data_IF_430310676120
#
_entry.id   IF_430310676120
#
_cell.length_a   1.000
_cell.length_b   1.000
_cell.length_c   1.000
_cell.angle_alpha   90.00
_cell.angle_beta   90.00
_cell.angle_gamma   90.00
#
_symmetry.space_group_name_H-M   'P 1'
#
loop_
_entity.id
_entity.type
_entity.pdbx_description
1 polymer ?
#
# COMPACT_ATOMS: atom_id res chain seq x y z
N UNK A 1 5.81 48.60 17.18
CA UNK A 1 4.38 46.83 17.02
C UNK A 1 5.22 46.52 16.14
N UNK A 2 5.77 44.95 16.08
CA UNK A 2 5.79 44.07 15.18
C UNK A 2 5.96 43.06 15.66
N UNK A 3 4.84 41.80 16.12
CA UNK A 3 4.60 40.80 16.84
C UNK A 3 5.98 39.90 15.91
N UNK A 4 6.57 39.21 17.31
CA UNK A 4 7.45 38.03 17.06
C UNK A 4 6.45 36.64 17.14
N UNK A 5 5.69 36.02 15.92
CA UNK A 5 4.97 34.95 16.20
C UNK A 5 6.36 33.40 16.52
N UNK A 6 5.57 33.32 17.67
CA UNK A 6 6.51 31.84 18.40
C UNK A 6 6.35 31.01 17.19
N UNK A 7 6.94 30.07 16.79
CA UNK A 7 7.14 28.81 16.40
C UNK A 7 7.55 27.82 17.46
N UNK A 8 6.43 27.40 17.96
CA UNK A 8 5.80 26.28 18.91
C UNK A 8 7.07 25.27 18.27
N UNK A 9 8.17 24.82 19.04
CA UNK A 9 8.84 23.62 18.62
C UNK A 9 8.28 22.74 19.48
N UNK A 10 7.80 21.60 18.34
CA UNK A 10 7.31 20.44 19.01
C UNK A 10 8.31 19.18 19.22
N UNK A 11 8.17 19.56 20.93
CA UNK A 11 9.10 18.22 21.77
C UNK A 11 8.99 16.88 20.90
N UNK A 12 9.91 16.73 20.33
CA UNK A 12 10.33 15.57 20.48
C UNK A 12 11.10 14.69 21.41
N UNK A 13 10.03 14.07 22.08
CA UNK A 13 11.04 13.52 23.33
C UNK A 13 11.20 11.85 22.77
N UNK A 14 12.67 11.76 23.26
CA UNK A 14 13.06 10.41 22.13
C UNK A 14 13.77 9.51 23.49
N UNK A 15 13.03 9.98 24.83
CA UNK A 15 13.13 9.18 26.48
C UNK A 15 12.04 7.67 26.48
N UNK A 16 11.22 7.23 25.37
CA UNK A 16 10.10 7.12 25.59
C UNK A 16 9.61 5.43 24.27
N UNK A 17 10.07 5.53 23.29
CA UNK A 17 9.84 5.56 22.13
C UNK A 17 10.31 3.62 22.33
N UNK A 18 11.36 3.07 22.65
CA UNK A 18 11.87 2.25 23.37
C UNK A 18 11.36 0.95 24.22
N UNK A 19 9.90 0.56 23.70
CA UNK A 19 9.87 -1.09 24.28
C UNK A 19 10.52 -1.86 23.17
N UNK A 20 11.15 -2.28 23.70
CA UNK A 20 11.79 -3.83 22.56
C UNK A 20 10.87 -4.69 21.81
N UNK A 21 10.40 -4.04 20.71
CA UNK A 21 10.09 -4.63 20.14
C UNK A 21 11.00 -5.84 19.26
N UNK A 22 11.48 -7.00 19.91
CA UNK A 22 12.87 -7.91 20.26
C UNK A 22 13.27 -7.85 18.81
N UNK A 23 14.59 -7.47 18.66
CA UNK A 23 15.64 -8.17 17.62
C UNK A 23 15.72 -9.28 17.71
N UNK A 24 15.66 -10.34 16.65
CA UNK A 24 15.51 -11.95 16.85
C UNK A 24 16.67 -12.24 15.69
N UNK A 25 17.58 -13.09 15.44
CA UNK A 25 18.36 -13.10 14.83
C UNK A 25 18.07 -13.80 13.74
N UNK A 26 19.21 -14.06 12.76
CA UNK A 26 18.54 -14.80 10.96
C UNK A 26 19.08 -16.43 11.17
N UNK A 27 18.04 -17.03 10.77
CA UNK A 27 18.47 -18.43 10.58
C UNK A 27 17.20 -19.63 11.04
N UNK A 28 16.72 -19.37 12.01
CA UNK A 28 15.81 -20.37 12.55
C UNK A 28 14.42 -19.61 13.19
N UNK A 29 14.40 -18.06 12.61
CA UNK A 29 13.69 -17.34 13.72
C UNK A 29 12.37 -17.11 13.27
N UNK A 30 11.98 -16.55 11.88
CA UNK A 30 11.31 -16.48 10.50
C UNK A 30 10.13 -17.33 11.39
N UNK A 31 10.36 -18.70 10.91
CA UNK A 31 9.25 -19.81 10.86
C UNK A 31 8.85 -19.94 12.20
N UNK A 32 9.05 -19.35 13.77
CA UNK A 32 8.81 -19.77 14.66
C UNK A 32 7.77 -18.40 15.05
N UNK A 33 8.34 -17.12 14.54
CA UNK A 33 7.18 -16.14 14.48
C UNK A 33 6.18 -16.35 13.62
N UNK A 34 6.45 -16.93 12.39
CA UNK A 34 4.84 -16.97 11.89
C UNK A 34 3.95 -17.65 12.12
N UNK A 35 4.35 -18.81 12.86
CA UNK A 35 3.55 -20.31 13.34
C UNK A 35 2.74 -19.43 15.01
N UNK A 36 3.34 -18.36 14.95
CA UNK A 36 2.80 -17.66 16.26
C UNK A 36 1.60 -17.05 15.93
N UNK A 37 2.09 -16.06 14.68
CA UNK A 37 1.11 -15.52 14.33
C UNK A 37 -0.17 -15.80 13.32
N UNK A 38 0.01 -16.95 12.71
CA UNK A 38 -0.96 -17.93 12.05
C UNK A 38 -2.28 -17.62 13.09
N UNK A 39 -1.60 -18.37 14.13
CA UNK A 39 -2.96 -18.55 15.10
C UNK A 39 -3.79 -17.57 15.42
N UNK A 40 -3.35 -16.50 15.51
CA UNK A 40 -3.51 -14.86 15.65
C UNK A 40 -3.95 -14.27 14.31
N UNK A 41 -4.05 -15.22 13.27
CA UNK A 41 -4.45 -13.84 11.82
C UNK A 41 -5.80 -14.88 11.65
N UNK A 42 -7.14 -13.66 11.91
CA UNK A 42 -8.38 -14.52 11.49
C UNK A 42 -8.66 -15.64 12.10
N UNK A 43 -8.60 -15.81 13.52
CA UNK A 43 -9.02 -17.25 13.98
C UNK A 43 -10.42 -17.45 14.04
N UNK A 44 -11.56 -16.70 13.82
CA UNK A 44 -12.89 -16.71 14.09
C UNK A 44 -13.32 -17.24 12.60
N UNK A 45 -12.30 -16.62 11.53
CA UNK A 45 -12.73 -16.71 10.02
C UNK A 45 -12.34 -18.63 9.60
N UNK A 46 -13.84 -18.83 8.88
CA UNK A 46 -13.60 -20.16 9.01
C UNK A 46 -12.79 -21.20 7.83
N UNK A 47 -12.33 -19.96 7.10
CA UNK A 47 -11.02 -20.88 6.44
C UNK A 47 -9.26 -20.84 6.78
N UNK A 48 -9.23 -20.08 8.26
CA UNK A 48 -8.47 -19.96 9.20
C UNK A 48 -8.45 -20.29 10.45
N UNK A 49 -9.94 -20.49 10.52
CA UNK A 49 -9.99 -21.01 11.89
C UNK A 49 -9.32 -22.61 12.64
N UNK A 50 -9.04 -23.93 11.57
CA UNK A 50 -8.80 -24.68 11.70
C UNK A 50 -7.43 -24.59 12.06
N UNK A 51 -6.63 -25.18 13.29
CA UNK A 51 -5.01 -25.05 13.73
C UNK A 51 -4.75 -26.02 12.46
N UNK A 52 -3.69 -25.36 11.82
CA UNK A 52 -2.84 -25.93 10.68
C UNK A 52 -3.58 -26.53 9.77
N UNK A 53 -5.01 -26.28 9.34
CA UNK A 53 -5.75 -26.80 8.71
C UNK A 53 -5.46 -25.80 6.84
N UNK A 54 -5.87 -26.54 6.13
CA UNK A 54 -5.84 -26.07 4.83
C UNK A 54 -5.19 -24.40 4.60
N UNK A 55 -6.01 -23.64 5.00
CA UNK A 55 -6.06 -21.98 5.00
C UNK A 55 -4.48 -21.47 5.52
N UNK A 56 -4.54 -22.04 7.04
CA UNK A 56 -3.27 -22.06 8.12
C UNK A 56 -1.81 -21.85 6.82
N UNK A 57 -2.03 -23.26 6.46
CA UNK A 57 -0.64 -23.72 5.86
C UNK A 57 -0.94 -23.31 4.39
N UNK A 58 -1.40 -22.91 3.64
CA UNK A 58 -1.61 -22.04 2.58
C UNK A 58 -0.99 -20.65 2.88
N UNK A 59 -1.51 -20.20 4.29
CA UNK A 59 -0.86 -18.71 4.61
C UNK A 59 0.47 -19.05 4.75
N UNK A 60 0.91 -19.97 5.71
CA UNK A 60 2.70 -20.15 6.28
C UNK A 60 2.91 -20.38 5.33
N UNK A 61 2.86 -21.20 4.26
CA UNK A 61 3.83 -21.11 2.85
C UNK A 61 3.71 -20.23 2.15
N UNK A 62 2.97 -19.13 1.87
CA UNK A 62 3.15 -17.47 1.33
C UNK A 62 4.23 -16.38 2.38
N UNK A 63 4.13 -16.81 3.67
CA UNK A 63 5.04 -15.73 4.23
C UNK A 63 5.89 -16.56 4.86
N UNK A 64 6.37 -18.31 4.52
CA UNK A 64 7.68 -18.49 4.22
C UNK A 64 8.36 -17.87 3.05
N UNK A 65 7.70 -18.47 2.03
CA UNK A 65 8.35 -17.92 0.67
C UNK A 65 8.80 -16.63 0.75
N UNK A 66 8.07 -15.49 1.23
CA UNK A 66 8.56 -14.80 0.79
C UNK A 66 9.47 -13.69 1.87
N UNK A 67 9.55 -14.82 3.33
CA UNK A 67 10.86 -14.39 4.24
C UNK A 67 11.93 -14.81 3.38
N UNK A 68 11.80 -15.98 2.53
CA UNK A 68 13.21 -16.34 1.83
C UNK A 68 13.42 -15.26 0.89
N UNK A 69 12.48 -14.76 -0.26
CA UNK A 69 12.33 -13.82 -1.34
C UNK A 69 12.92 -12.72 -0.92
N UNK A 70 12.94 -12.16 0.72
CA UNK A 70 13.16 -10.72 0.73
C UNK A 70 13.90 -10.79 2.27
N UNK A 71 15.32 -11.91 2.35
CA UNK A 71 16.03 -11.94 3.72
C UNK A 71 16.08 -10.54 4.34
N UNK A 72 15.88 -9.23 3.78
CA UNK A 72 16.40 -8.00 4.80
C UNK A 72 14.98 -7.69 5.47
N UNK A 73 13.75 -8.31 4.77
CA UNK A 73 12.49 -7.92 5.72
C UNK A 73 12.19 -9.29 6.90
N UNK A 74 12.67 -10.57 6.17
CA UNK A 74 12.17 -11.59 6.51
C UNK A 74 10.87 -11.70 6.85
N UNK A 75 10.25 -12.59 8.16
CA UNK A 75 9.35 -11.86 8.23
C UNK A 75 9.17 -10.96 9.89
N UNK A 76 8.14 -9.87 9.28
CA UNK A 76 7.73 -8.70 10.25
C UNK A 76 6.49 -9.06 11.38
N UNK A 77 6.62 -8.96 12.55
CA UNK A 77 4.92 -9.84 12.72
C UNK A 77 4.13 -8.18 12.42
N UNK A 78 2.60 -9.47 12.16
CA UNK A 78 1.71 -8.45 11.70
C UNK A 78 1.38 -8.68 10.01
N UNK A 79 2.51 -8.92 9.08
CA UNK A 79 2.54 -9.40 7.74
C UNK A 79 1.57 -10.60 7.50
N UNK A 80 1.34 -11.25 8.09
CA UNK A 80 0.72 -12.39 8.54
C UNK A 80 -1.12 -11.61 7.92
N UNK A 81 -1.44 -10.66 8.50
CA UNK A 81 -2.66 -9.65 8.04
C UNK A 81 -3.02 -9.68 6.59
N UNK A 82 -1.50 -9.10 6.38
CA UNK A 82 -1.68 -8.71 4.63
C UNK A 82 -1.82 -9.90 4.00
N UNK A 83 -1.01 -10.65 4.22
CA UNK A 83 -1.14 -12.15 3.49
C UNK A 83 -2.56 -12.72 3.45
N UNK A 84 -3.11 -12.64 4.30
CA UNK A 84 -4.20 -13.37 4.39
C UNK A 84 -5.40 -12.63 4.14
N UNK A 85 -5.23 -11.02 3.90
CA UNK A 85 -6.31 -10.66 3.52
C UNK A 85 -6.51 -10.89 2.00
N UNK A 86 -4.99 -11.29 1.18
CA UNK A 86 -4.93 -11.65 -0.32
C UNK A 86 -5.53 -12.76 -0.60
N UNK A 87 -5.01 -13.84 0.11
CA UNK A 87 -5.21 -15.25 0.28
C UNK A 87 -6.77 -15.34 0.36
N UNK A 88 -7.50 -14.54 1.27
CA UNK A 88 -9.38 -15.09 1.45
C UNK A 88 -9.78 -14.52 -0.26
N UNK A 89 -9.25 -13.71 -1.27
CA UNK A 89 -9.87 -13.20 -2.53
C UNK A 89 -9.22 -13.68 -3.44
N UNK A 90 -7.99 -15.02 -3.36
CA UNK A 90 -7.55 -15.45 -4.70
C UNK A 90 -6.75 -16.50 -3.98
N UNK A 91 -5.75 -16.99 -5.20
CA UNK A 91 -5.06 -18.52 -5.07
C UNK A 91 -4.17 -18.03 -4.36
N UNK A 92 -3.05 -19.31 -3.38
CA UNK A 92 -2.20 -19.25 -2.79
C UNK A 92 -0.87 -18.60 -3.88
N UNK A 93 -0.98 -19.04 -4.89
CA UNK A 93 0.12 -18.75 -6.14
C UNK A 93 -0.17 -16.95 -5.91
N UNK A 94 -1.29 -17.04 -6.48
CA UNK A 94 -1.79 -14.94 -6.71
C UNK A 94 -1.80 -14.21 -5.66
N UNK A 95 -2.11 -15.04 -4.45
CA UNK A 95 -1.59 -14.46 -3.03
C UNK A 95 -0.27 -13.99 -3.22
N UNK A 96 0.64 -14.94 -3.06
CA UNK A 96 1.78 -14.41 -3.43
C UNK A 96 2.19 -13.37 -4.36
N UNK A 97 2.45 -13.70 -5.78
CA UNK A 97 2.70 -12.35 -6.63
C UNK A 97 2.16 -11.24 -5.92
N UNK A 98 0.79 -10.96 -5.39
CA UNK A 98 0.49 -9.89 -5.15
C UNK A 98 1.17 -9.40 -4.34
N UNK A 99 1.03 -10.25 -2.61
CA UNK A 99 2.11 -9.59 -1.84
C UNK A 99 3.52 -8.96 -2.28
N UNK A 100 4.01 -9.89 -3.23
CA UNK A 100 5.60 -9.29 -3.66
C UNK A 100 5.27 -7.91 -4.69
N UNK A 101 4.01 -8.13 -5.74
CA UNK A 101 3.58 -6.90 -5.92
C UNK A 101 3.79 -5.74 -4.41
N UNK A 102 3.22 -5.47 -3.58
CA UNK A 102 2.57 -4.69 -2.57
C UNK A 102 3.69 -4.27 -1.86
N UNK A 103 4.68 -5.01 -1.97
CA UNK A 103 5.93 -4.78 -1.23
C UNK A 103 7.15 -4.44 -1.24
N UNK A 104 7.28 -4.80 -2.76
CA UNK A 104 8.36 -4.25 -3.69
C UNK A 104 7.79 -3.01 -4.44
N UNK A 105 6.77 -3.47 -5.50
CA UNK A 105 5.96 -2.12 -6.63
C UNK A 105 5.98 -1.19 -6.03
N UNK A 106 4.74 -1.44 -4.73
CA UNK A 106 4.09 -0.21 -3.74
C UNK A 106 5.24 0.05 -2.73
N UNK A 107 6.51 -0.39 -2.69
CA UNK A 107 6.68 -0.12 -1.83
C UNK A 107 6.86 -0.15 0.34
N UNK A 108 5.59 -1.07 -0.08
CA UNK A 108 5.19 -1.00 1.44
C UNK A 108 6.30 -1.97 2.46
N UNK A 109 7.35 -2.90 2.01
CA UNK A 109 8.22 -3.47 2.52
C UNK A 109 9.34 -2.49 3.42
N UNK A 110 9.03 -0.82 3.06
CA UNK A 110 9.74 -0.23 3.57
C UNK A 110 9.28 -0.13 5.42
N UNK A 111 8.47 -0.25 5.89
CA UNK A 111 7.94 -0.07 7.12
C UNK A 111 8.07 -1.73 7.92
N UNK A 112 8.21 -2.40 7.33
CA UNK A 112 8.40 -3.92 7.58
C UNK A 112 10.20 -4.27 7.81
N UNK A 113 10.94 -3.18 7.44
CA UNK A 113 12.00 -3.58 7.67
C UNK A 113 12.73 -3.48 9.47
N UNK A 114 14.00 -3.89 9.76
CA UNK A 114 14.03 -4.61 10.94
C UNK A 114 14.48 -3.49 12.05
N UNK A 115 14.86 -1.85 11.31
CA UNK A 115 14.97 -0.99 11.60
C UNK A 115 13.78 -0.21 12.37
N UNK A 116 12.63 -0.48 12.21
CA UNK A 116 11.67 0.37 12.35
C UNK A 116 11.74 1.78 11.77
N UNK A 117 12.69 2.28 10.98
CA UNK A 117 12.73 4.25 11.24
C UNK A 117 11.71 4.20 10.18
N UNK A 118 11.28 3.89 8.98
CA UNK A 118 10.49 4.58 8.15
C UNK A 118 8.72 3.85 8.95
N UNK A 119 8.51 3.09 9.87
CA UNK A 119 7.45 3.35 10.49
C UNK A 119 7.45 4.06 11.78
N UNK A 120 8.92 4.72 11.92
CA UNK A 120 8.22 5.58 12.76
C UNK A 120 8.58 7.18 12.29
N UNK A 121 9.10 7.76 11.06
CA UNK A 121 8.85 8.33 10.19
C UNK A 121 7.06 8.38 9.72
N UNK A 122 6.22 7.54 9.71
CA UNK A 122 5.02 7.03 9.38
C UNK A 122 4.25 7.90 10.88
N UNK A 123 4.63 7.47 11.67
CA UNK A 123 4.04 7.84 13.33
C UNK A 123 4.37 9.18 13.40
N UNK A 124 5.35 10.00 13.01
CA UNK A 124 5.46 11.19 13.09
C UNK A 124 4.64 12.18 12.57
N UNK A 125 4.65 11.40 10.98
CA UNK A 125 3.65 12.10 9.62
C UNK A 125 2.18 12.14 10.51
N UNK A 126 2.26 11.33 10.50
CA UNK A 126 0.38 11.11 11.20
C UNK A 126 0.10 12.33 12.62
N UNK A 127 1.38 11.94 13.51
CA UNK A 127 1.02 13.29 14.64
C UNK A 127 1.04 14.39 13.57
N UNK A 128 1.98 15.32 12.77
CA UNK A 128 2.04 16.14 12.21
C UNK A 128 0.41 16.55 11.14
N UNK A 129 -0.12 15.45 10.42
CA UNK A 129 -1.42 15.96 10.07
C UNK A 129 -2.83 15.78 11.04
N UNK A 130 -2.70 15.27 12.30
CA UNK A 130 -3.21 15.62 13.52
C UNK A 130 -3.05 16.86 14.05
N UNK A 131 -1.82 17.08 14.22
CA UNK A 131 -2.05 18.50 14.32
C UNK A 131 -2.27 19.46 13.24
N UNK A 132 -1.87 19.57 11.98
CA UNK A 132 -2.52 20.13 11.15
C UNK A 132 -4.47 20.07 10.32
N UNK A 133 -4.70 19.12 10.45
CA UNK A 133 -6.02 18.64 10.09
C UNK A 133 -6.92 18.97 11.70
N UNK A 134 -6.31 18.29 12.58
CA UNK A 134 -7.43 18.24 13.90
C UNK A 134 -6.83 18.80 15.35
N UNK A 135 -6.52 19.52 14.93
CA UNK A 135 -5.59 20.58 16.13
C UNK A 135 -6.12 20.44 17.63
N UNK A 136 -7.24 20.27 17.83
CA UNK A 136 -7.93 20.26 19.20
C UNK A 136 -7.74 18.62 19.79
N UNK A 137 -7.54 17.61 18.38
CA UNK A 137 -8.00 16.24 19.05
C UNK A 137 -5.95 16.21 19.43
N UNK A 138 -5.14 16.79 18.63
CA UNK A 138 -3.73 16.66 18.70
C UNK A 138 -3.20 17.25 20.10
N UNK A 139 -3.85 18.59 20.38
CA UNK A 139 -3.46 19.12 21.86
C UNK A 139 -3.54 18.29 22.88
N UNK A 140 -4.68 17.39 22.69
CA UNK A 140 -5.64 16.79 23.76
C UNK A 140 -4.23 15.68 24.44
N UNK A 141 -3.89 15.15 22.75
CA UNK A 141 -3.56 13.81 22.97
C UNK A 141 -1.59 14.29 23.41
N UNK A 142 -1.72 15.18 23.04
CA UNK A 142 0.16 15.53 23.27
C UNK A 142 0.05 16.36 25.02
N UNK A 143 -1.35 16.70 25.20
CA UNK A 143 -1.51 16.73 26.62
C UNK A 143 -1.38 16.09 27.75
N UNK A 144 -2.02 14.79 27.59
CA UNK A 144 -2.04 12.97 27.49
C UNK A 144 -0.78 12.00 27.05
N UNK A 145 0.55 13.19 26.83
CA UNK A 145 1.72 11.92 26.29
C UNK A 145 1.26 11.07 24.80
N UNK A 146 0.40 10.86 24.31
CA UNK A 146 -0.02 9.88 24.02
C UNK A 146 0.58 10.28 22.19
N UNK A 147 1.72 9.34 21.70
CA UNK A 147 2.21 9.75 20.75
C UNK A 147 1.36 8.38 20.08
N UNK A 148 1.63 8.69 18.53
CA UNK A 148 0.81 7.25 17.47
C UNK A 148 1.59 5.99 17.39
N UNK A 149 2.38 6.05 18.07
CA UNK A 149 3.77 4.45 18.38
C UNK A 149 2.69 3.66 19.04
N UNK A 150 1.73 4.26 20.24
CA UNK A 150 0.85 3.63 20.83
C UNK A 150 -0.23 2.79 20.99
N UNK A 151 -1.01 3.43 19.53
CA UNK A 151 -2.20 3.04 19.34
C UNK A 151 -1.99 2.64 17.45
N UNK A 152 -1.36 3.11 16.38
CA UNK A 152 -1.25 3.36 14.98
C UNK A 152 -0.40 2.19 14.68
N UNK A 153 0.38 1.79 15.24
CA UNK A 153 1.53 0.68 14.73
C UNK A 153 0.34 -0.50 14.04
N UNK A 154 -0.59 -1.13 14.74
CA UNK A 154 -0.79 -1.97 14.40
C UNK A 154 -1.77 -1.72 13.13
N UNK A 155 -2.08 -0.75 12.71
CA UNK A 155 -3.02 -0.13 11.60
C UNK A 155 -2.73 -0.29 10.37
N UNK A 156 -0.81 0.44 10.61
CA UNK A 156 0.28 0.76 9.49
C UNK A 156 0.61 -0.93 9.07
N UNK A 157 1.16 -1.96 10.36
CA UNK A 157 2.05 -3.13 10.29
C UNK A 157 0.92 -4.10 9.26
N UNK A 158 -0.41 -4.07 9.59
CA UNK A 158 -1.79 -5.19 9.33
C UNK A 158 -2.37 -4.38 8.55
N UNK A 159 -2.35 -3.53 8.15
CA UNK A 159 -3.23 -2.96 7.05
C UNK A 159 -4.82 -2.48 7.57
N UNK A 160 -4.97 -1.96 8.64
CA UNK A 160 -6.36 -2.16 9.61
C UNK A 160 -6.74 -4.07 10.31
N UNK A 161 -5.63 -4.46 9.06
CA UNK A 161 -6.74 -5.83 9.31
C UNK A 161 -7.26 -7.03 10.48
N UNK A 162 -5.90 -6.28 11.62
CA UNK A 162 -6.11 -7.28 12.95
C UNK A 162 -6.91 -6.63 13.54
N UNK A 163 -7.28 -5.74 13.56
CA UNK A 163 -8.37 -5.08 14.96
C UNK A 163 -9.66 -4.13 14.05
N UNK A 164 -9.99 -4.18 12.92
CA UNK A 164 -10.79 -3.99 12.11
C UNK A 164 -11.89 -5.04 11.06
N UNK A 165 -13.41 -4.43 11.44
CA UNK A 165 -13.79 -5.53 10.08
C UNK A 165 -13.36 -6.05 8.72
N UNK A 166 -13.74 -7.02 8.55
CA UNK A 166 -12.78 -8.04 7.21
C UNK A 166 -13.61 -6.90 6.25
N UNK A 167 -14.99 -6.87 6.02
CA UNK A 167 -15.64 -6.08 4.68
C UNK A 167 -15.10 -4.66 4.71
N UNK A 168 -14.53 -3.66 5.98
CA UNK A 168 -13.88 -2.41 5.42
C UNK A 168 -12.33 -2.64 5.11
N UNK A 169 -11.76 -3.82 5.77
CA UNK A 169 -10.39 -3.66 5.49
C UNK A 169 -9.90 -4.13 4.05
N UNK A 170 -11.26 -4.77 3.55
CA UNK A 170 -11.23 -4.98 1.87
C UNK A 170 -11.47 -4.13 1.37
N UNK A 171 -12.26 -2.77 1.46
CA UNK A 171 -12.01 -1.47 0.81
C UNK A 171 -10.91 -0.80 1.34
N UNK A 172 -10.58 -0.72 2.24
CA UNK A 172 -9.14 -0.26 2.58
C UNK A 172 -8.51 -0.81 1.30
N UNK A 173 -8.04 -2.11 1.29
CA UNK A 173 -7.44 -2.52 0.30
C UNK A 173 -7.82 -1.87 -1.45
N UNK A 174 -8.60 -2.34 -1.62
CA UNK A 174 -9.18 -1.78 -2.96
C UNK A 174 -8.15 -0.52 -3.06
N UNK A 175 -8.74 0.81 -2.37
CA UNK A 175 -7.63 1.91 -2.07
C UNK A 175 -6.38 1.50 -1.80
N UNK A 176 -5.72 0.88 -1.43
CA UNK A 176 -4.51 0.93 -1.45
C UNK A 176 -4.01 0.25 -2.96
N UNK A 177 -4.28 -0.61 -3.61
CA UNK A 177 -3.90 -1.04 -4.75
C UNK A 177 -3.95 0.03 -5.99
N UNK A 178 -5.29 1.25 -6.15
CA UNK A 178 -5.39 2.63 -6.47
C UNK A 178 -4.62 3.64 -6.36
N UNK A 179 -4.50 3.67 -5.43
CA UNK A 179 -4.02 4.99 -4.43
C UNK A 179 -2.32 4.94 -3.69
N UNK A 180 -2.20 3.82 -3.40
CA UNK A 180 -1.10 3.53 -2.74
C UNK A 180 -0.84 3.60 -1.35
N UNK A 181 -0.11 3.32 -0.29
CA UNK A 181 -0.27 2.75 0.61
C UNK A 181 0.13 4.41 1.57
N UNK A 182 -0.31 5.60 1.27
CA UNK A 182 -0.32 6.92 1.31
C UNK A 182 -1.99 6.49 2.16
N UNK A 183 -2.79 5.85 1.49
CA UNK A 183 -4.02 5.53 2.12
C UNK A 183 -4.02 5.00 3.78
N UNK A 184 -3.63 4.35 3.96
CA UNK A 184 -3.14 4.37 5.42
C UNK A 184 -3.37 5.42 6.46
N UNK A 185 -2.61 6.75 5.75
CA UNK A 185 -2.82 7.67 6.78
C UNK A 185 -4.14 8.40 6.44
N UNK A 186 -4.45 7.98 5.00
CA UNK A 186 -5.85 9.00 4.77
C UNK A 186 -6.79 7.93 6.27
N UNK A 187 -6.60 6.82 6.17
CA UNK A 187 -7.68 6.22 6.72
C UNK A 187 -7.98 6.37 8.15
N UNK A 188 -6.34 6.34 9.04
CA UNK A 188 -5.93 6.80 10.10
C UNK A 188 -6.38 8.15 10.77
N UNK A 189 -6.34 9.14 9.84
CA UNK A 189 -6.68 10.67 10.12
C UNK A 189 -8.23 10.72 9.75
N UNK A 190 -9.33 10.20 8.40
CA UNK A 190 -10.77 10.32 8.76
C UNK A 190 -11.03 9.21 9.62
N UNK A 191 -9.99 8.54 10.28
CA UNK A 191 -11.16 7.64 11.93
C UNK A 191 -10.91 8.48 13.12
N UNK A 192 -9.57 8.79 13.07
CA UNK A 192 -9.54 9.83 14.83
C UNK A 192 -10.30 10.62 14.56
N UNK A 193 -10.60 11.54 12.93
CA UNK A 193 -10.96 12.91 13.05
C UNK A 193 -12.55 12.76 13.15
N UNK A 194 -13.34 11.79 12.91
CA UNK A 194 -14.68 10.94 13.21
C UNK A 194 -14.88 11.07 14.23
N UNK A 195 -13.82 9.81 15.39
CA UNK A 195 -13.73 9.98 16.57
C UNK A 195 -13.70 10.93 17.62
N UNK A 196 -13.06 12.04 16.80
CA UNK A 196 -12.72 13.46 18.18
C UNK A 196 -13.65 13.82 19.29
N UNK A 197 -14.95 13.87 19.17
CA UNK A 197 -15.47 14.74 20.28
C UNK A 197 -15.91 12.96 21.08
N UNK A 198 -15.35 11.75 20.71
CA UNK A 198 -15.79 11.11 22.06
C UNK A 198 -14.07 10.56 22.86
N UNK A 199 -13.12 10.48 21.60
CA UNK A 199 -12.08 10.75 22.41
C UNK A 199 -11.57 12.34 23.56
N UNK A 200 -12.28 12.73 23.06
CA UNK A 200 -11.53 14.50 23.70
C UNK A 200 -12.54 13.94 25.30
N UNK A 201 -13.51 12.96 25.74
CA UNK A 201 -14.45 12.91 26.61
C UNK A 201 -13.53 11.77 27.34
N UNK A 202 -12.55 11.21 27.28
CA UNK A 202 -11.59 10.76 28.10
C UNK A 202 -10.57 11.35 28.75
N UNK A 203 -10.32 11.58 29.97
CA UNK A 203 -9.08 12.31 30.54
C UNK A 203 -7.57 11.84 31.19
N UNK A 204 -7.52 10.59 30.69
CA UNK A 204 -6.01 10.08 31.18
C UNK A 204 -5.88 8.83 29.72
N UNK A 205 -4.70 8.90 29.76
CA UNK A 205 -3.91 8.04 28.79
C UNK A 205 -4.17 6.56 28.96
N UNK A 206 -4.73 5.69 29.84
CA UNK A 206 -4.72 4.60 30.19
C UNK A 206 -6.49 4.27 28.87
N UNK A 207 -7.19 5.37 29.42
CA UNK A 207 -8.56 5.01 29.00
C UNK A 207 -8.78 5.64 27.28
N UNK A 208 -7.80 6.91 27.06
CA UNK A 208 -7.93 7.24 25.71
C UNK A 208 -7.15 6.32 24.88
N UNK A 209 -5.87 5.32 25.27
CA UNK A 209 -5.28 4.74 24.21
C UNK A 209 -6.50 3.27 24.07
N UNK A 210 -7.33 3.07 25.68
CA UNK A 210 -8.03 1.86 25.02
C UNK A 210 -9.41 2.04 24.33
N UNK A 211 -10.20 3.69 24.70
CA UNK A 211 -10.76 3.69 23.49
C UNK A 211 -10.70 3.79 21.84
N UNK A 212 -9.20 3.97 21.64
CA UNK A 212 -8.58 3.91 19.91
C UNK A 212 -8.28 2.57 19.96
N UNK A 213 -8.29 1.99 21.05
CA UNK A 213 -7.59 0.28 20.57
C UNK A 213 -8.60 -0.67 20.57
N UNK A 214 -10.16 -0.58 21.81
CA UNK A 214 -11.17 -1.59 21.68
C UNK A 214 -12.24 -1.22 21.17
N UNK A 215 -12.36 0.19 21.36
CA UNK A 215 -13.64 0.59 20.99
C UNK A 215 -13.71 1.34 19.40
N UNK A 216 -12.84 2.06 18.67
CA UNK A 216 -12.73 2.78 17.82
C UNK A 216 -12.58 1.79 16.77
N UNK A 217 -12.72 0.34 16.57
CA UNK A 217 -12.48 -0.40 15.56
C UNK A 217 -14.17 -0.92 15.15
N UNK A 218 -14.70 -0.65 16.70
CA UNK A 218 -16.22 -1.00 16.20
C UNK A 218 -17.69 -0.44 15.50
N UNK A 219 -16.81 -0.19 14.14
CA UNK A 219 -17.83 0.88 13.36
C UNK A 219 -19.23 0.19 13.11
N UNK A 220 -19.87 0.96 12.90
CA UNK A 220 -21.18 0.94 12.23
C UNK A 220 -20.85 0.88 11.24
N UNK A 221 -21.62 0.21 10.12
CA UNK A 221 -22.00 -0.01 8.71
C UNK A 221 -21.76 1.67 8.42
N UNK A 222 -22.94 2.61 8.56
CA UNK A 222 -22.96 4.36 7.91
C UNK A 222 -21.40 4.74 8.59
N UNK A 223 -20.76 3.80 9.30
CA UNK A 223 -19.45 4.83 9.81
C UNK A 223 -18.54 4.72 8.81
N UNK A 224 -18.23 3.23 8.51
CA UNK A 224 -17.39 2.72 7.64
C UNK A 224 -17.88 3.14 6.08
N UNK A 225 -19.11 3.17 5.85
CA UNK A 225 -19.01 4.21 4.24
C UNK A 225 -18.54 5.11 4.15
N UNK A 226 -18.46 6.20 5.38
CA UNK A 226 -18.90 7.71 5.65
C UNK A 226 -17.02 8.02 5.54
N UNK A 227 -16.37 6.68 6.00
CA UNK A 227 -14.54 6.82 6.37
C UNK A 227 -14.23 6.48 5.11
N UNK A 228 -14.47 5.51 4.08
CA UNK A 228 -14.08 5.22 2.81
C UNK A 228 -14.78 6.28 1.61
N UNK A 229 -15.87 7.00 1.73
CA UNK A 229 -15.76 8.41 0.93
C UNK A 229 -15.04 9.15 1.35
N UNK A 230 -14.94 9.85 2.38
CA UNK A 230 -13.82 10.82 2.92
C UNK A 230 -12.58 10.68 2.52
N UNK A 231 -11.89 9.07 2.85
CA UNK A 231 -11.14 8.75 2.03
C UNK A 231 -10.28 9.04 0.82
N UNK A 232 -11.25 8.63 0.11
CA UNK A 232 -11.22 8.61 -1.30
C UNK A 232 -10.54 10.01 -2.23
N UNK A 233 -11.77 11.10 -1.06
CA UNK A 233 -11.70 12.75 -2.00
C UNK A 233 -10.71 12.86 -1.00
N UNK A 234 -9.81 12.72 -0.30
CA UNK A 234 -8.58 12.86 0.35
C UNK A 234 -7.03 13.05 -0.02
N UNK A 235 -6.60 14.28 -0.37
CA UNK A 235 -5.43 14.54 -0.49
C UNK A 235 -4.71 15.19 0.26
N UNK A 236 -3.77 14.64 0.59
CA UNK A 236 -2.55 14.38 1.59
C UNK A 236 -1.25 14.62 1.46
N UNK A 237 -0.66 14.21 -0.24
CA UNK A 237 0.21 13.45 -0.09
C UNK A 237 1.61 14.60 -0.48
N UNK A 238 1.17 15.80 -0.96
CA UNK A 238 1.98 17.25 -0.34
C UNK A 238 2.73 17.44 0.90
N UNK A 239 1.61 16.77 2.02
CA UNK A 239 1.80 17.40 3.31
C UNK A 239 2.79 16.25 3.73
N UNK A 240 2.51 15.17 3.40
CA UNK A 240 3.58 13.58 3.84
C UNK A 240 4.50 13.47 3.26
N UNK A 241 4.77 14.51 1.93
CA UNK A 241 6.64 14.63 1.54
C UNK A 241 7.28 15.94 2.65
N UNK A 242 6.24 16.90 2.94
CA UNK A 242 6.70 17.84 3.64
C UNK A 242 7.41 17.18 5.21
N UNK A 243 6.62 16.56 5.53
CA UNK A 243 6.81 16.41 7.21
C UNK A 243 7.94 15.26 7.26
N UNK A 244 8.21 14.24 5.99
CA UNK A 244 9.30 13.40 5.79
C UNK A 244 10.40 14.13 6.09
N UNK A 245 10.57 15.53 5.08
CA UNK A 245 11.55 16.44 5.03
C UNK A 245 11.74 16.65 6.27
N UNK A 246 10.38 17.37 7.14
CA UNK A 246 10.52 18.13 8.56
C UNK A 246 11.81 17.22 9.32
N UNK A 247 10.83 15.28 9.31
CA UNK A 247 11.54 14.48 9.99
C UNK A 247 13.05 14.58 10.39
N UNK A 248 13.51 15.02 8.83
CA UNK A 248 15.08 14.12 8.53
C UNK A 248 15.43 15.83 9.05
N UNK A 249 15.62 16.58 9.07
CA UNK A 249 15.97 17.79 9.21
C UNK A 249 16.14 17.75 10.74
N UNK A 250 14.61 17.68 11.68
CA UNK A 250 14.89 18.10 12.81
C UNK A 250 15.61 16.52 13.55
N UNK A 251 16.08 15.35 12.64
CA UNK A 251 16.72 14.32 13.39
C UNK A 251 18.41 14.94 13.25
N UNK A 252 18.86 15.49 11.47
CA UNK A 252 19.76 16.11 11.87
C UNK A 252 20.11 17.17 12.62
N UNK A 253 19.09 17.98 13.11
CA UNK A 253 19.27 19.14 14.45
C UNK A 253 19.80 18.36 15.69
N UNK A 254 19.23 17.27 15.80
CA UNK A 254 19.11 16.63 17.38
C UNK A 254 20.63 16.13 17.31
N UNK A 255 21.05 15.62 16.28
CA UNK A 255 22.62 15.08 16.30
C UNK A 255 23.41 15.83 16.30
N UNK A 256 23.02 17.52 15.85
CA UNK A 256 24.19 18.53 16.55
C UNK A 256 24.37 19.55 17.02
N UNK A 257 23.57 18.80 18.25
CA UNK A 257 23.02 19.55 19.83
C UNK A 257 25.03 18.94 20.04
N UNK A 258 25.14 20.16 21.38
CA UNK A 258 26.37 20.27 21.49
C UNK A 258 27.02 18.80 22.81
N UNK A 259 27.60 17.82 21.88
CA UNK A 259 28.13 16.76 22.70
C UNK A 259 29.01 15.94 21.63
N UNK A 260 30.19 16.07 21.78
CA UNK A 260 31.10 15.09 21.06
C UNK A 260 31.06 14.19 20.48
N UNK A 261 31.08 14.78 18.95
CA UNK A 261 32.14 14.11 18.15
C UNK A 261 33.03 14.69 17.26
N UNK A 262 34.34 14.27 17.18
CA UNK A 262 35.09 15.26 16.58
C UNK A 262 34.99 15.53 15.31
N UNK A 263 35.49 17.05 14.70
CA UNK A 263 34.49 17.52 13.70
C UNK A 263 35.46 16.72 12.12
N UNK A 264 36.19 16.10 12.90
CA UNK A 264 36.73 14.57 11.80
C UNK A 264 36.01 13.15 11.58
N UNK A 265 35.08 13.43 12.76
CA UNK A 265 34.21 12.14 12.43
C UNK A 265 32.95 12.27 11.96
N UNK A 266 32.26 13.25 11.98
CA UNK A 266 31.44 14.18 11.38
C UNK A 266 31.69 13.98 9.87
N UNK A 267 32.42 14.84 9.76
CA UNK A 267 32.81 14.48 7.91
C UNK A 267 33.32 13.53 7.52
N UNK A 268 33.94 12.14 8.05
CA UNK A 268 34.02 11.04 7.69
C UNK A 268 32.50 10.55 7.27
N UNK A 269 31.47 11.14 8.28
CA UNK A 269 30.11 9.98 8.43
C UNK A 269 29.61 10.89 7.32
N UNK A 270 29.43 12.20 6.76
CA UNK A 270 29.17 12.77 5.79
C UNK A 270 29.53 12.54 4.34
N UNK A 271 30.80 12.10 4.03
CA UNK A 271 31.14 11.63 3.24
C UNK A 271 30.63 10.07 2.90
N UNK A 272 30.64 9.29 4.01
CA UNK A 272 30.15 7.89 3.68
C UNK A 272 29.07 8.26 3.11
N UNK A 273 27.65 9.25 3.84
CA UNK A 273 26.26 9.40 3.69
C UNK A 273 26.28 10.06 2.01
N UNK A 274 27.31 11.03 1.86
CA UNK A 274 27.60 11.24 0.41
C UNK A 274 27.64 10.29 -0.92
N UNK A 275 28.63 9.35 -0.42
CA UNK A 275 28.92 8.46 -1.21
C UNK A 275 27.70 7.08 -0.99
N UNK A 276 26.85 7.45 -0.01
CA UNK A 276 25.70 5.95 -0.24
C UNK A 276 24.44 6.34 -0.71
N UNK A 277 24.53 8.34 -1.33
CA UNK A 277 23.64 8.45 -1.76
C UNK A 277 24.04 8.91 -3.42
N UNK A 278 25.22 9.42 -3.88
CA UNK A 278 25.94 9.04 -5.13
C UNK A 278 25.33 7.82 -5.59
N UNK A 279 26.02 6.54 -5.08
CA UNK A 279 25.63 5.36 -4.73
C UNK A 279 24.07 4.81 -5.52
N UNK A 280 23.63 5.25 -4.45
CA UNK A 280 21.70 5.20 -4.98
C UNK A 280 21.22 6.12 -6.04
N UNK A 281 21.94 7.45 -6.15
CA UNK A 281 21.63 8.08 -7.32
C UNK A 281 22.06 7.01 -8.79
N UNK A 282 23.00 6.87 -9.00
CA UNK A 282 23.78 5.81 -9.87
C UNK A 282 22.73 4.32 -10.20
N UNK A 283 22.23 4.15 -9.02
CA UNK A 283 20.97 2.97 -9.12
C UNK A 283 19.93 3.44 -9.98
N UNK A 284 19.34 4.84 -9.30
CA UNK A 284 17.60 5.14 -9.60
C UNK A 284 18.15 5.57 -11.25
N UNK A 285 19.42 5.90 -11.14
CA UNK A 285 19.57 6.68 -12.91
C UNK A 285 19.58 5.23 -14.06
N UNK A 286 20.21 3.81 -13.53
CA UNK A 286 19.97 2.58 -14.28
C UNK A 286 18.47 2.31 -14.16
N UNK A 287 18.04 2.37 -13.29
CA UNK A 287 16.46 2.19 -13.03
C UNK A 287 15.80 2.50 -14.15
N UNK A 288 16.56 3.87 -13.88
CA UNK A 288 15.10 5.15 -15.33
C UNK A 288 15.86 4.88 -16.93
N UNK A 289 17.13 4.51 -16.69
CA UNK A 289 17.59 3.83 -18.02
C UNK A 289 16.62 2.89 -18.30
N UNK A 290 17.03 1.44 -17.69
CA UNK A 290 16.08 0.45 -17.92
C UNK A 290 14.36 0.61 -18.38
N UNK A 291 14.21 1.58 -17.69
CA UNK A 291 12.17 1.92 -17.35
C UNK A 291 12.41 2.61 -19.20
N UNK A 292 12.81 3.69 -19.18
CA UNK A 292 13.01 3.86 -20.46
C UNK A 292 13.47 3.08 -21.71
N UNK A 293 14.47 2.12 -21.68
CA UNK A 293 14.45 0.92 -22.47
C UNK A 293 13.40 0.64 -22.44
N UNK A 294 12.54 -0.33 -21.29
CA UNK A 294 11.48 -0.98 -21.62
C UNK A 294 10.01 -0.13 -22.63
N UNK A 295 10.17 1.05 -22.31
CA UNK A 295 9.28 1.99 -23.00
C UNK A 295 9.31 2.13 -24.45
N UNK A 296 10.56 2.59 -24.67
CA UNK A 296 11.16 2.22 -25.90
C UNK A 296 10.49 1.01 -26.60
N UNK A 297 10.90 -0.57 -26.13
CA UNK A 297 10.38 -1.76 -26.60
C UNK A 297 8.86 -1.96 -27.10
N UNK A 298 8.62 -1.53 -25.75
CA UNK A 298 6.92 -1.12 -25.75
C UNK A 298 5.98 -0.17 -26.74
N UNK A 299 6.48 0.72 -27.14
CA UNK A 299 5.97 1.69 -28.09
C UNK A 299 6.75 1.06 -29.17
N UNK A 300 8.19 0.02 -29.82
CA UNK A 300 7.93 -0.24 -31.05
C UNK A 300 7.10 -1.48 -31.21
N UNK A 301 6.96 -2.11 -30.10
CA UNK A 301 6.07 -3.47 -30.21
C UNK A 301 4.18 -2.90 -30.30
N UNK A 302 3.84 -1.84 -29.88
CA UNK A 302 2.91 -1.00 -29.78
C UNK A 302 2.38 -0.57 -31.83
N UNK A 303 3.96 -0.29 -32.05
CA UNK A 303 3.75 0.30 -33.76
C UNK A 303 3.42 -0.27 -34.96
N UNK A 304 4.13 -2.04 -34.13
CA UNK A 304 3.93 -3.07 -34.81
C UNK A 304 2.16 -3.96 -34.91
N UNK A 305 2.21 -4.00 -34.07
CA UNK A 305 0.72 -4.37 -33.40
C UNK A 305 -0.09 -3.21 -34.98
N UNK A 306 -0.11 -2.23 -34.48
CA UNK A 306 -1.09 -0.97 -35.22
C UNK A 306 -0.75 -1.25 -36.95
N UNK A 307 0.77 -1.89 -37.50
CA UNK A 307 1.13 -2.11 -38.61
C UNK A 307 0.26 -3.62 -38.77
N UNK A 308 0.65 -4.22 -38.45
CA UNK A 308 -0.17 -5.82 -38.36
C UNK A 308 -1.47 -5.52 -38.36
N UNK A 309 -2.85 -4.86 -37.71
CA UNK A 309 -4.03 -4.26 -37.74
C UNK A 309 -4.37 -3.44 -39.24
N UNK A 310 -3.53 -2.77 -39.27
CA UNK A 310 -3.85 -1.72 -41.06
C UNK A 310 -3.64 -2.65 -41.66
N UNK A 311 -3.19 -3.82 -42.01
CA UNK A 311 -2.65 -4.92 -43.10
C UNK A 311 -4.13 -5.70 -43.23
N UNK A 312 -4.39 -6.25 -42.27
CA UNK A 312 -5.39 -6.85 -41.67
C UNK A 312 -7.11 -6.64 -42.04
N UNK A 313 -7.43 -5.11 -42.11
CA UNK A 313 -7.97 -4.22 -42.23
C UNK A 313 -8.55 -4.03 -43.41
N UNK A 314 -7.40 -3.51 -44.60
CA UNK A 314 -6.93 -3.88 -46.08
C UNK A 314 -8.20 -4.82 -46.34
N UNK A 315 -7.22 -6.11 -46.22
CA UNK A 315 -7.13 -7.64 -46.41
C UNK A 315 -8.61 -7.87 -46.79
N UNK A 316 -9.47 -7.79 -45.01
CA UNK A 316 -10.35 -7.77 -44.67
C UNK A 316 -11.46 -6.82 -45.67
N UNK A 317 -11.09 -5.50 -46.01
CA UNK A 317 -12.05 -4.55 -46.83
C UNK A 317 -12.33 -5.48 -48.54
N UNK A 318 -10.94 -6.01 -48.44
CA UNK A 318 -11.08 -6.48 -49.93
C UNK A 318 -11.84 -7.67 -50.06
N UNK A 319 -11.42 -8.65 -49.09
CA UNK A 319 -12.75 -9.91 -49.04
C UNK A 319 -14.28 -9.32 -48.91
N UNK A 320 -14.46 -8.30 -48.56
CA UNK A 320 -15.93 -7.92 -47.95
C UNK A 320 -16.26 -7.33 -49.57
N UNK A 321 -15.34 -6.55 -50.34
CA UNK A 321 -15.85 -6.14 -51.69
C UNK A 321 -15.93 -7.58 -52.51
N UNK A 322 -14.91 -8.55 -52.66
CA UNK A 322 -14.97 -9.96 -53.29
C UNK A 322 -16.56 -10.56 -52.85
N UNK A 323 -17.00 -10.86 -51.82
CA UNK A 323 -18.29 -11.11 -51.53
C UNK A 323 -19.11 -10.46 -51.59
N UNK A 324 -19.62 -9.07 -52.01
CA UNK A 324 -20.18 -8.23 -52.25
C UNK A 324 -20.71 -8.59 -53.98
N UNK A 325 -19.68 -8.95 -54.26
CA UNK A 325 -19.67 -9.00 -55.88
C UNK A 325 -19.65 -10.47 -56.11
N UNK A 326 -19.60 -11.81 -55.32
CA UNK A 326 -20.26 -12.84 -55.66
C UNK A 326 -22.06 -12.64 -55.28
N UNK A 327 -21.93 -12.23 -54.67
CA UNK A 327 -23.21 -12.03 -53.97
C UNK A 327 -24.66 -11.30 -55.17
N UNK A 328 -23.77 -10.08 -55.46
CA UNK A 328 -24.35 -9.40 -56.72
C UNK A 328 -24.91 -10.49 -57.92
N UNK A 329 -23.58 -11.14 -58.40
CA UNK A 329 -23.37 -12.58 -58.85
C UNK A 329 -24.46 -13.65 -58.97
N UNK A 330 -24.47 -14.11 -57.61
CA UNK A 330 -25.69 -14.93 -57.39
C UNK A 330 -26.85 -14.29 -57.59
N UNK A 331 -27.12 -13.30 -57.27
CA UNK A 331 -28.62 -12.44 -57.38
C UNK A 331 -28.97 -12.06 -58.44
N UNK A 332 -28.03 -12.03 -59.42
CA UNK A 332 -27.84 -11.91 -61.28
C UNK A 332 -28.70 -13.09 -61.59
N UNK A 333 -27.71 -14.50 -61.37
CA UNK A 333 -28.38 -15.61 -61.30
C UNK A 333 -29.43 -16.27 -61.17
N UNK A 334 -29.73 -16.08 -59.91
CA UNK A 334 -30.88 -16.33 -59.31
C UNK A 334 -32.27 -15.62 -60.05
N UNK A 335 -31.91 -14.29 -60.21
CA UNK A 335 -32.88 -13.74 -61.35
C UNK A 335 -33.16 -14.09 -62.52
N UNK A 336 -32.43 -14.11 -63.34
CA UNK A 336 -32.33 -15.68 -64.57
C UNK A 336 -32.71 -17.00 -64.57
N UNK A 337 -32.79 -17.57 -63.54
CA UNK A 337 -33.32 -18.64 -63.22
C UNK A 337 -34.54 -18.66 -63.27
N UNK A 338 -34.76 -17.66 -62.33
CA UNK A 338 -36.74 -17.02 -62.14
C UNK A 338 -37.28 -16.81 -63.84
N UNK A 339 -36.73 -16.04 -64.23
CA UNK A 339 -37.24 -15.42 -65.66
C UNK A 339 -37.49 -16.61 -66.57
N UNK A 340 -36.57 -18.22 -66.31
CA UNK A 340 -37.13 -19.23 -67.10
C UNK A 340 -37.66 -20.38 -66.37
N UNK A 341 -38.26 -19.95 -65.62
CA UNK A 341 -39.15 -20.58 -64.38
C UNK A 341 -38.86 -21.72 -63.68
N UNK A 342 -37.47 -21.65 -63.47
CA UNK A 342 -37.03 -22.37 -62.63
C UNK A 342 -37.00 -21.94 -61.38
N UNK A 343 -37.77 -22.35 -59.98
CA UNK A 343 -37.82 -21.97 -58.76
C UNK A 343 -36.54 -22.75 -58.04
N UNK A 344 -35.62 -21.43 -57.90
CA UNK A 344 -34.63 -22.38 -56.59
C UNK A 344 -34.58 -21.84 -55.41
N UNK A 345 -35.30 -22.65 -54.56
CA UNK A 345 -35.12 -22.57 -52.67
C UNK A 345 -33.61 -22.64 -52.16
N UNK A 346 -33.18 -21.65 -51.86
CA UNK A 346 -32.10 -21.88 -51.47
C UNK A 346 -32.39 -21.66 -49.54
N UNK A 347 -32.29 -22.54 -49.28
CA UNK A 347 -32.39 -22.76 -47.77
C UNK A 347 -30.96 -22.81 -47.23
N UNK A 348 -30.72 -21.58 -46.30
CA UNK A 348 -28.74 -21.63 -45.42
C UNK A 348 -29.59 -22.82 -44.04
N UNK A 349 -28.71 -23.59 -44.55
CA UNK A 349 -28.16 -24.26 -43.03
C UNK A 349 -27.26 -23.81 -41.49
#
# INVERSE_FOLDING_TARGET
>A
MLSTSGRSKVKFDKRRSTQPLGRVSPGSTGQHAILIDLGRTFPTHPYFSAQLGAGQLSLYNLLKAYSLLDPEVGYCQGLSFVAGVLLLHMSEEEAFNMLKFLMYDMGLRKQYRPDMIILQIQMYQLSRLLHDYHRELYSHLEQHEIGPSLYAAPWFLTAFASHFPLGFVARVFDMLFLQGSEVTFKVALSLLGSHKPLILQHENLESIVDFIKSTLPNLGLVQMEKTIKQVFEMDISKQLQAYEVEYHVLQDELLDGPSTLSQSQRAAQLEKTNGSLRQQNLDLLEEVQVAHARIRFLESHVEGLVQSESVLRVELTSLQQEHSELQHTVTQLQALLTSHGIQYTWAPS
#
